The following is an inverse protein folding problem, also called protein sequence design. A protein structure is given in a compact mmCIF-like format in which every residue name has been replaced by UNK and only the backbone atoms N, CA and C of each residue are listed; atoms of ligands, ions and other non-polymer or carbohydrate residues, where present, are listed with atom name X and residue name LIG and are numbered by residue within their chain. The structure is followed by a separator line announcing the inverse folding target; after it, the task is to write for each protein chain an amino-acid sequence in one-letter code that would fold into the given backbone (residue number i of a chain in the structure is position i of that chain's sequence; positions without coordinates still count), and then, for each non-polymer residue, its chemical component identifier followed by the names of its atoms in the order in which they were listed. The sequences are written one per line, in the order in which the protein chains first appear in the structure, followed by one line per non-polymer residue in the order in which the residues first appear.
data_IF_932596352736
#
_entry.id   IF_932596352736
#
_cell.length_a   1.000
_cell.length_b   1.000
_cell.length_c   1.000
_cell.angle_alpha   90.00
_cell.angle_beta   90.00
_cell.angle_gamma   90.00
#
_symmetry.space_group_name_H-M   'P 1'
#
loop_
_entity.id
_entity.type
_entity.pdbx_description
1 polymer ?
#
# COMPACT_ATOMS: atom_id res chain seq x y z
N UNK A 1 -24.04 3.27 19.46
CA UNK A 1 -23.10 1.97 18.83
C UNK A 1 -22.57 2.95 17.56
N UNK A 2 -21.07 2.43 18.04
CA UNK A 2 -20.26 3.50 17.22
C UNK A 2 -20.12 3.01 15.61
N UNK A 3 -20.39 3.70 14.80
CA UNK A 3 -20.90 3.37 12.90
C UNK A 3 -19.24 3.13 12.84
N UNK A 4 -18.48 1.73 12.63
CA UNK A 4 -17.06 0.80 12.31
C UNK A 4 -17.19 1.89 11.16
N UNK A 5 -16.55 2.41 10.47
CA UNK A 5 -16.38 2.58 8.99
C UNK A 5 -15.98 0.52 8.72
N UNK A 6 -16.39 0.50 7.74
CA UNK A 6 -16.19 -1.02 6.67
C UNK A 6 -15.12 -0.54 5.78
N UNK A 7 -14.14 -1.21 5.61
CA UNK A 7 -12.95 -1.24 4.89
C UNK A 7 -12.00 -2.12 5.21
N UNK A 8 -11.51 -2.54 3.67
CA UNK A 8 -10.46 -3.72 3.58
C UNK A 8 -9.50 -2.89 3.97
N UNK A 9 -8.00 -3.97 3.98
CA UNK A 9 -6.66 -4.24 3.82
C UNK A 9 -6.15 -4.68 2.47
N UNK A 10 -4.80 -3.65 2.22
CA UNK A 10 -3.94 -4.64 0.70
C UNK A 10 -2.92 -4.84 1.80
N UNK A 11 -2.58 -5.74 1.34
CA UNK A 11 -0.75 -6.04 1.53
C UNK A 11 -0.39 -6.72 0.92
N UNK A 12 0.87 -5.71 0.55
CA UNK A 12 1.56 -6.02 -0.99
C UNK A 12 2.81 -7.15 -0.40
N UNK A 13 3.07 -8.15 -1.22
CA UNK A 13 4.69 -8.89 -0.74
C UNK A 13 4.05 -9.97 -1.79
N UNK A 14 5.82 -10.14 -2.06
CA UNK A 14 5.94 -10.88 -2.84
C UNK A 14 5.98 -12.48 -2.33
N UNK A 15 5.56 -13.55 -3.61
CA UNK A 15 5.32 -15.21 -2.85
C UNK A 15 6.66 -15.49 -2.02
N UNK A 16 8.08 -14.82 -1.95
CA UNK A 16 8.50 -15.26 -1.51
C UNK A 16 9.32 -14.64 -0.21
N UNK A 17 8.67 -13.69 0.56
CA UNK A 17 8.06 -12.63 1.21
C UNK A 17 6.86 -13.24 2.23
N UNK A 18 5.89 -13.32 1.55
CA UNK A 18 4.43 -14.21 1.99
C UNK A 18 5.18 -15.43 2.87
N UNK A 19 5.61 -16.47 2.15
CA UNK A 19 6.23 -17.44 2.84
C UNK A 19 7.65 -17.39 3.82
N UNK A 20 8.08 -16.68 4.14
CA UNK A 20 9.22 -15.78 4.78
C UNK A 20 8.64 -15.30 6.14
N UNK A 21 7.63 -14.55 5.73
CA UNK A 21 6.48 -13.98 7.34
C UNK A 21 5.48 -14.77 7.88
N UNK A 22 5.38 -15.59 7.21
CA UNK A 22 3.73 -16.93 7.59
C UNK A 22 3.33 -16.37 8.94
N UNK A 23 3.98 -16.27 10.14
CA UNK A 23 3.84 -16.20 11.23
C UNK A 23 3.13 -14.54 11.20
N UNK A 24 3.71 -13.45 10.78
CA UNK A 24 2.76 -12.11 10.60
C UNK A 24 1.55 -11.97 9.50
N UNK A 25 1.94 -13.18 8.58
CA UNK A 25 0.08 -12.83 7.89
C UNK A 25 -0.62 -13.58 8.43
N UNK A 26 -0.64 -14.40 9.55
CA UNK A 26 -1.29 -14.75 10.43
C UNK A 26 -2.09 -13.34 11.42
N UNK A 27 -1.05 -13.08 12.17
CA UNK A 27 -1.19 -11.85 12.91
C UNK A 27 -2.17 -10.60 12.05
N UNK A 28 -1.41 -10.30 11.18
CA UNK A 28 -1.85 -9.56 10.28
C UNK A 28 -3.48 -9.65 10.03
N UNK A 29 -4.23 -10.62 9.69
CA UNK A 29 -5.15 -11.04 9.50
C UNK A 29 -6.39 -11.07 11.03
N UNK A 30 -5.65 -11.68 11.69
CA UNK A 30 -6.36 -11.37 13.03
C UNK A 30 -6.79 -10.24 13.56
N UNK A 31 -5.69 -9.23 13.47
CA UNK A 31 -5.76 -8.22 14.60
C UNK A 31 -6.08 -6.88 13.82
N UNK A 32 -5.96 -6.77 12.33
CA UNK A 32 -6.13 -5.34 11.68
C UNK A 32 -7.72 -5.56 12.08
N UNK A 33 -8.42 -4.21 11.94
CA UNK A 33 -9.65 -3.97 12.42
C UNK A 33 -10.15 -3.56 10.82
N UNK A 34 -10.27 -4.79 9.85
CA UNK A 34 -10.84 -4.39 8.46
C UNK A 34 -11.77 -6.16 8.46
N UNK A 35 -12.64 -5.71 7.43
CA UNK A 35 -13.28 -6.69 6.78
C UNK A 35 -12.62 -7.85 6.34
N UNK A 36 -11.97 -7.96 5.04
CA UNK A 36 -10.54 -8.51 4.55
C UNK A 36 -9.66 -8.28 4.94
N UNK A 37 -8.63 -8.42 4.46
CA UNK A 37 -7.42 -8.53 4.10
C UNK A 37 -6.63 -9.51 2.82
N UNK A 38 -6.59 -8.61 1.87
CA UNK A 38 -6.37 -8.82 0.57
C UNK A 38 -5.06 -9.05 0.19
N UNK A 39 -4.00 -9.82 -0.09
CA UNK A 39 -2.65 -9.91 -0.44
C UNK A 39 -2.70 -9.92 -2.47
N UNK A 40 -1.53 -8.97 -2.54
CA UNK A 40 -1.79 -8.34 -3.57
C UNK A 40 -0.52 -8.33 -3.98
N UNK A 41 -0.37 -9.41 -5.36
CA UNK A 41 0.86 -9.90 -5.74
C UNK A 41 0.53 -10.57 -6.99
N UNK A 42 1.50 -11.33 -7.72
CA UNK A 42 1.39 -12.57 -8.74
C UNK A 42 0.31 -14.04 -8.29
N UNK A 43 -0.17 -14.29 -9.51
CA UNK A 43 -0.36 -15.69 -9.65
C UNK A 43 0.01 -16.49 -8.79
N UNK A 44 1.68 -16.83 -8.17
CA UNK A 44 1.84 -17.79 -7.39
C UNK A 44 1.28 -17.21 -6.40
N UNK A 45 1.30 -15.74 -5.69
CA UNK A 45 1.02 -15.61 -4.27
C UNK A 45 -0.85 -16.13 -4.08
N UNK A 46 -1.34 -16.06 -5.12
CA UNK A 46 -3.15 -16.69 -5.40
C UNK A 46 -3.09 -17.98 -4.29
N UNK A 47 -1.62 -19.02 -5.03
CA UNK A 47 -1.83 -20.45 -4.88
C UNK A 47 -1.19 -20.36 -3.16
N UNK A 48 0.29 -19.65 -3.11
CA UNK A 48 0.04 -19.65 -1.48
C UNK A 48 -0.94 -19.20 -0.16
N UNK A 49 -1.74 -17.72 -0.84
CA UNK A 49 -3.19 -17.38 0.21
C UNK A 49 -3.69 -18.74 0.59
N UNK A 50 -4.45 -19.75 -0.93
CA UNK A 50 -5.73 -20.59 -0.84
C UNK A 50 -4.95 -21.58 -0.18
N UNK A 51 -3.66 -21.85 -0.15
CA UNK A 51 -2.91 -23.19 0.85
C UNK A 51 -3.16 -22.68 1.74
N UNK A 52 -2.86 -21.20 2.50
CA UNK A 52 -2.47 -21.19 3.96
C UNK A 52 -4.09 -21.00 4.75
N UNK A 53 -3.73 -21.23 5.98
CA UNK A 53 -4.53 -21.26 6.89
C UNK A 53 -4.81 -20.35 7.81
N UNK A 54 -5.04 -19.26 6.77
CA UNK A 54 -5.60 -17.54 7.11
C UNK A 54 -6.95 -17.63 7.21
N UNK A 55 -7.98 -18.22 7.16
CA UNK A 55 -9.61 -18.33 7.08
C UNK A 55 -10.27 -17.11 6.30
N UNK A 56 -11.36 -16.95 6.20
CA UNK A 56 -12.43 -16.05 4.95
C UNK A 56 -11.91 -15.18 5.25
N UNK A 57 -11.05 -14.29 6.40
CA UNK A 57 -10.89 -12.91 6.27
C UNK A 57 -9.84 -12.51 5.53
N UNK A 58 -9.10 -13.59 4.87
CA UNK A 58 -7.88 -13.49 4.23
C UNK A 58 -8.78 -13.46 2.53
N UNK A 59 -7.52 -12.57 1.79
CA UNK A 59 -8.18 -12.68 0.27
C UNK A 59 -6.96 -12.65 -0.97
N UNK A 60 -7.28 -12.50 -1.97
CA UNK A 60 -6.30 -12.27 -2.67
C UNK A 60 -6.53 -11.12 -4.01
N UNK A 61 -5.98 -10.73 -4.32
CA UNK A 61 -6.00 -9.83 -5.52
C UNK A 61 -4.55 -9.79 -6.61
N UNK A 62 -5.23 -9.95 -7.72
CA UNK A 62 -3.69 -10.18 -8.76
C UNK A 62 -3.42 -8.58 -9.19
N UNK A 63 -1.92 -8.43 -8.71
CA UNK A 63 -1.07 -7.13 -8.83
C UNK A 63 -1.14 -6.46 -10.73
N UNK A 64 -1.59 -7.27 -11.55
CA UNK A 64 -1.95 -6.78 -13.06
C UNK A 64 -3.29 -6.66 -12.90
N UNK A 65 -4.42 -6.73 -12.28
CA UNK A 65 -5.25 -6.41 -11.96
C UNK A 65 -5.57 -5.06 -11.69
N UNK A 66 -4.69 -4.44 -10.90
CA UNK A 66 -4.19 -3.21 -11.03
C UNK A 66 -3.79 -1.97 -11.55
N UNK A 67 -2.53 -2.82 -11.74
CA UNK A 67 -1.56 -2.04 -12.96
C UNK A 67 -0.58 -2.85 -13.64
N UNK A 68 -0.17 -3.71 -14.24
CA UNK A 68 0.69 -4.49 -14.78
C UNK A 68 2.07 -3.88 -14.51
N UNK A 69 3.03 -4.82 -14.16
CA UNK A 69 4.00 -4.24 -13.85
C UNK A 69 5.19 -4.10 -15.16
N UNK A 70 4.97 -4.68 -16.31
CA UNK A 70 5.67 -4.17 -17.97
C UNK A 70 5.47 -2.84 -17.79
N UNK A 71 4.11 -2.48 -17.40
CA UNK A 71 3.73 -0.94 -17.67
C UNK A 71 4.52 0.11 -17.00
N UNK A 72 4.57 -0.53 -15.75
CA UNK A 72 5.26 0.43 -14.93
C UNK A 72 7.05 0.69 -15.69
N UNK A 73 7.34 -0.62 -15.11
CA UNK A 73 8.67 -0.79 -15.82
C UNK A 73 9.34 0.17 -17.08
N UNK A 74 8.34 -0.30 -18.26
CA UNK A 74 8.61 0.32 -19.27
C UNK A 74 8.65 1.93 -19.07
N UNK A 75 7.06 2.65 -18.76
CA UNK A 75 7.28 3.49 -18.20
C UNK A 75 8.32 4.36 -17.63
N UNK A 76 9.03 3.23 -16.83
CA UNK A 76 10.35 4.04 -15.59
C UNK A 76 11.42 3.86 -16.68
N UNK A 77 11.56 2.87 -17.63
CA UNK A 77 13.09 2.86 -18.62
C UNK A 77 12.58 3.85 -19.59
N UNK A 78 11.64 4.50 -19.37
CA UNK A 78 11.67 5.55 -20.64
C UNK A 78 11.82 6.85 -19.87
N UNK A 79 11.92 7.24 -18.34
CA UNK A 79 11.65 8.20 -18.24
C UNK A 79 13.35 8.36 -17.86
N UNK A 80 13.62 7.11 -17.06
CA UNK A 80 15.33 7.16 -17.15
C UNK A 80 16.08 7.10 -17.97
N UNK A 81 16.17 6.95 -19.23
CA UNK A 81 16.64 6.85 -20.15
C UNK A 81 17.96 7.56 -20.19
N UNK A 82 18.03 8.77 -19.89
CA UNK A 82 18.89 9.45 -20.00
C UNK A 82 20.15 9.52 -18.15
N UNK A 83 19.34 8.63 -17.76
CA UNK A 83 20.45 8.46 -16.41
C UNK A 83 21.14 7.45 -16.74
N UNK A 84 20.08 6.31 -17.42
CA UNK A 84 20.59 5.04 -17.54
C UNK A 84 21.55 5.07 -18.68
N UNK A 85 21.68 5.81 -19.69
CA UNK A 85 23.16 5.84 -20.68
C UNK A 85 23.23 4.56 -20.98
N UNK A 86 22.22 3.50 -21.61
CA UNK A 86 21.89 1.96 -22.48
C UNK A 86 21.93 1.28 -21.15
N UNK A 87 22.17 1.54 -19.66
CA UNK A 87 22.33 0.23 -18.70
C UNK A 87 20.82 0.14 -18.32
N UNK A 88 20.99 -1.44 -18.50
CA UNK A 88 19.43 -1.67 -17.76
C UNK A 88 19.11 -1.17 -16.40
N UNK A 89 17.40 -1.12 -16.48
CA UNK A 89 17.02 -0.87 -15.33
C UNK A 89 16.92 -1.70 -14.10
N UNK A 90 17.46 -1.97 -12.96
CA UNK A 90 16.88 -2.62 -12.04
C UNK A 90 15.93 -2.87 -11.62
N UNK A 91 15.47 -4.20 -12.12
CA UNK A 91 13.88 -4.64 -11.85
C UNK A 91 13.45 -4.17 -10.07
N UNK A 92 14.19 -4.21 -9.32
CA UNK A 92 14.67 -4.03 -7.55
C UNK A 92 13.95 -2.80 -7.34
N UNK A 93 14.44 -1.80 -8.11
CA UNK A 93 14.25 -0.17 -7.95
C UNK A 93 13.33 0.08 -8.82
N UNK A 94 12.28 -0.69 -9.68
CA UNK A 94 10.87 -0.70 -10.48
C UNK A 94 10.17 -1.24 -8.98
N UNK A 95 10.48 -2.60 -8.78
CA UNK A 95 9.73 -3.62 -7.66
C UNK A 95 8.81 -2.33 -6.07
N UNK A 96 10.00 -1.73 -5.69
CA UNK A 96 9.78 -0.65 -4.58
C UNK A 96 9.06 1.08 -5.13
N UNK A 97 9.05 1.14 -6.30
CA UNK A 97 7.52 2.25 -6.93
C UNK A 97 6.38 1.34 -7.38
N UNK A 98 6.65 0.27 -8.09
CA UNK A 98 5.32 -0.50 -8.13
C UNK A 98 4.59 -1.06 -6.74
N UNK A 99 5.19 -0.97 -6.02
CA UNK A 99 4.42 -1.05 -4.47
C UNK A 99 3.69 0.31 -4.43
N UNK A 100 4.25 1.07 -4.26
CA UNK A 100 3.45 2.50 -3.89
C UNK A 100 2.63 2.74 -5.21
N UNK A 101 3.01 2.48 -6.19
CA UNK A 101 1.61 2.38 -7.23
C UNK A 101 0.51 1.23 -7.39
N UNK A 102 0.32 0.68 -6.88
CA UNK A 102 -0.23 -0.42 -5.96
C UNK A 102 -1.05 0.04 -4.83
N UNK A 103 -0.30 0.46 -4.06
CA UNK A 103 -1.21 1.08 -2.72
C UNK A 103 -1.76 2.10 -3.48
N UNK A 104 -1.82 3.29 -4.42
CA UNK A 104 -2.26 4.12 -4.80
C UNK A 104 -3.21 3.81 -5.67
N UNK A 105 -3.18 3.15 -6.48
CA UNK A 105 -4.26 2.71 -7.51
C UNK A 105 -5.22 1.79 -7.43
N UNK A 106 -5.01 0.75 -5.93
CA UNK A 106 -6.18 0.28 -5.82
C UNK A 106 -7.39 0.87 -5.34
N UNK A 107 -7.57 2.28 -5.38
CA UNK A 107 -8.48 3.00 -5.01
C UNK A 107 -9.39 2.95 -6.30
N UNK A 108 -8.89 2.49 -7.69
CA UNK A 108 -10.05 1.96 -8.61
C UNK A 108 -11.14 0.72 -8.71
N UNK A 109 -10.24 -0.30 -7.61
CA UNK A 109 -10.66 -1.56 -7.38
C UNK A 109 -11.64 -1.34 -5.86
N UNK A 110 -11.07 -0.18 -5.00
CA UNK A 110 -11.69 -0.78 -3.91
C UNK A 110 -13.72 0.32 -4.32
N UNK A 111 -14.11 -0.47 -3.70
CA UNK A 111 -15.85 0.07 -3.30
C UNK A 111 -15.83 1.20 -2.46
N UNK A 112 -15.53 0.46 -1.11
CA UNK A 112 -15.53 1.55 0.21
C UNK A 112 -15.00 2.83 0.21
N UNK A 113 -15.24 4.19 1.19
CA UNK A 113 -14.49 5.28 1.13
C UNK A 113 -13.74 5.32 1.35
N UNK A 114 -13.05 4.29 2.20
CA UNK A 114 -11.72 4.01 2.79
C UNK A 114 -11.07 2.86 2.35
N UNK A 115 -9.34 2.40 1.92
CA UNK A 115 -8.99 1.08 2.20
C UNK A 115 -7.64 1.61 3.32
N UNK A 116 -7.23 0.69 3.44
CA UNK A 116 -5.81 0.51 4.46
C UNK A 116 -4.79 -0.56 3.39
N UNK A 117 -3.61 0.18 3.34
CA UNK A 117 -2.43 -0.78 2.92
C UNK A 117 -1.15 -0.84 4.33
N UNK A 118 -0.87 -1.76 4.50
CA UNK A 118 -0.43 -2.52 5.69
C UNK A 118 0.73 -3.30 5.08
N UNK A 119 2.05 -2.91 5.33
CA UNK A 119 3.57 -3.60 5.17
C UNK A 119 3.61 -4.78 5.76
N UNK A 120 3.73 -6.11 4.87
CA UNK A 120 3.51 -7.22 5.44
C UNK A 120 4.51 -7.73 6.07
N UNK A 121 6.03 -6.96 6.72
CA UNK A 121 6.64 -6.93 7.39
C UNK A 121 6.63 -6.61 9.09
N UNK A 122 5.05 -5.49 8.81
CA UNK A 122 4.90 -5.19 10.26
C UNK A 122 3.90 -5.88 11.01
N UNK A 123 4.18 -5.95 12.40
CA UNK A 123 3.18 -7.38 13.45
C UNK A 123 2.34 -5.94 13.92
N UNK A 124 0.86 -6.16 13.85
CA UNK A 124 0.00 -6.09 14.86
C UNK A 124 0.12 -6.89 16.13
N UNK A 125 0.00 -6.20 17.64
CA UNK A 125 0.78 -6.78 18.85
C UNK A 125 -0.99 -6.46 19.49
N UNK A 126 -1.66 -6.16 19.10
CA UNK A 126 -3.06 -5.99 20.10
C UNK A 126 -4.03 -5.68 18.71
N UNK A 127 -5.25 -5.55 19.24
CA UNK A 127 -6.61 -4.96 19.11
C UNK A 127 -6.25 -3.15 18.90
N UNK A 128 -6.87 -2.26 18.10
CA UNK A 128 -6.61 -1.38 17.84
C UNK A 128 -7.49 -0.82 16.78
N UNK A 129 -7.76 0.57 16.56
CA UNK A 129 -8.97 1.51 15.75
C UNK A 129 -8.35 2.46 14.74
N UNK A 130 -8.39 2.50 13.58
CA UNK A 130 -7.85 3.03 12.67
C UNK A 130 -8.92 4.49 12.29
N UNK A 131 -9.86 5.17 13.62
CA UNK A 131 -10.33 5.55 13.00
C UNK A 131 -11.01 6.51 14.76
N UNK A 132 -11.38 7.52 15.09
CA UNK A 132 -11.57 8.26 15.52
C UNK A 132 -13.75 8.00 16.43
N UNK A 133 -13.77 8.46 17.60
CA UNK A 133 -15.19 8.42 17.90
C UNK A 133 -16.04 9.18 16.73
N UNK A 134 -15.06 10.36 15.72
CA UNK A 134 -16.57 10.86 15.01
C UNK A 134 -15.88 10.13 13.63
N UNK A 135 -15.37 9.19 13.07
CA UNK A 135 -15.03 8.33 11.82
C UNK A 135 -13.81 9.50 11.24
N UNK A 136 -12.94 9.99 12.12
CA UNK A 136 -12.02 10.42 11.15
C UNK A 136 -10.78 9.57 11.39
N UNK A 137 -9.71 9.65 10.28
CA UNK A 137 -8.70 8.32 10.23
C UNK A 137 -7.54 8.75 11.11
N UNK A 138 -7.03 7.75 11.41
CA UNK A 138 -5.61 8.02 12.16
C UNK A 138 -4.71 8.13 11.39
N UNK A 139 -3.72 8.88 11.74
CA UNK A 139 -2.48 9.14 11.09
C UNK A 139 -1.29 8.46 11.60
N UNK A 140 0.09 8.16 11.48
CA UNK A 140 1.05 7.73 12.35
C UNK A 140 2.14 9.06 11.96
N UNK A 141 2.47 9.69 13.11
CA UNK A 141 3.56 11.16 12.85
C UNK A 141 4.60 10.70 12.92
N UNK A 142 5.95 10.77 12.61
CA UNK A 142 7.34 10.64 13.03
C UNK A 142 8.29 11.54 12.53
N UNK A 143 9.18 11.68 13.23
CA UNK A 143 9.96 13.00 13.29
C UNK A 143 11.09 12.94 11.90
N UNK A 144 10.91 11.60 11.10
CA UNK A 144 11.88 11.40 9.96
C UNK A 144 11.75 12.74 9.30
N UNK A 145 12.13 13.40 8.48
CA UNK A 145 12.44 14.68 7.18
C UNK A 145 13.07 14.40 6.10
N UNK A 146 12.56 14.51 4.59
CA UNK A 146 13.33 14.65 3.52
C UNK A 146 13.18 15.37 3.13
N UNK A 147 13.68 16.48 2.94
CA UNK A 147 13.44 17.71 2.35
C UNK A 147 12.76 17.63 0.65
N UNK A 148 13.68 16.82 0.27
CA UNK A 148 13.74 16.23 -1.07
C UNK A 148 12.34 15.77 -1.63
N UNK A 149 11.73 15.26 -0.94
CA UNK A 149 9.84 14.58 -1.40
C UNK A 149 8.91 15.79 -1.30
N UNK A 150 9.19 16.89 -0.41
CA UNK A 150 8.26 17.92 -0.54
C UNK A 150 8.92 18.65 -1.44
N UNK A 151 9.63 19.23 -2.21
CA UNK A 151 10.44 19.69 -3.24
C UNK A 151 9.70 18.67 -4.48
N UNK A 152 9.89 18.03 -4.63
CA UNK A 152 8.91 17.05 -5.74
C UNK A 152 7.82 16.95 -5.74
N UNK A 153 7.10 17.01 -4.29
CA UNK A 153 5.73 17.08 -4.43
C UNK A 153 4.80 18.77 -4.69
N UNK A 154 5.99 19.73 -4.78
CA UNK A 154 5.53 20.88 -5.08
C UNK A 154 5.51 21.07 -6.44
N UNK A 155 7.06 20.62 -6.67
CA UNK A 155 6.63 20.72 -8.44
C UNK A 155 5.63 19.83 -8.91
N UNK A 156 5.12 18.51 -8.78
CA UNK A 156 4.13 17.68 -9.14
C UNK A 156 2.81 18.76 -8.56
N UNK A 157 2.52 18.91 -7.75
CA UNK A 157 1.52 19.65 -6.93
C UNK A 157 1.35 20.69 -6.80
N UNK A 158 1.83 22.34 -7.60
CA UNK A 158 2.46 23.49 -7.11
C UNK A 158 1.22 23.97 -5.93
N UNK A 159 0.20 23.40 -5.49
CA UNK A 159 -1.10 23.90 -4.47
C UNK A 159 -1.00 23.54 -3.21
N UNK A 160 0.01 22.12 -3.66
CA UNK A 160 -0.16 21.10 -2.05
C UNK A 160 1.28 21.82 -1.54
N UNK A 161 1.34 21.90 -0.11
CA UNK A 161 2.31 22.38 0.57
C UNK A 161 2.46 21.13 2.30
N UNK A 162 3.72 21.41 2.18
CA UNK A 162 3.57 21.22 3.73
C UNK A 162 3.12 21.50 4.61
N UNK A 163 2.23 21.77 5.53
CA UNK A 163 1.98 22.61 6.35
C UNK A 163 2.06 22.27 8.01
N UNK A 164 2.15 20.88 8.20
CA UNK A 164 3.23 20.23 9.41
C UNK A 164 4.64 19.52 9.77
N UNK A 165 5.40 19.94 10.80
CA UNK A 165 6.42 19.53 10.84
C UNK A 165 6.63 18.39 11.19
N UNK A 166 6.19 17.13 10.42
CA UNK A 166 5.86 16.06 10.83
C UNK A 166 5.82 14.90 9.46
N UNK A 167 6.57 13.67 9.16
CA UNK A 167 6.39 13.15 8.73
C UNK A 167 5.39 11.92 8.20
N UNK A 168 4.51 11.57 7.43
CA UNK A 168 3.38 10.93 7.35
C UNK A 168 4.01 9.56 6.86
N UNK A 169 5.09 9.04 6.76
CA UNK A 169 5.88 7.36 6.11
C UNK A 169 5.32 6.85 7.26
N UNK A 170 5.47 5.87 6.92
CA UNK A 170 4.42 5.07 7.82
C UNK A 170 4.41 3.53 6.99
N UNK A 171 4.84 2.51 7.74
CA UNK A 171 4.08 1.27 7.30
C UNK A 171 3.06 0.77 7.03
N UNK A 172 2.32 1.53 7.47
CA UNK A 172 0.73 1.36 7.44
C UNK A 172 -0.20 2.80 7.13
N UNK A 173 -1.21 3.08 6.48
CA UNK A 173 -1.82 4.05 6.20
C UNK A 173 -3.59 3.84 5.71
N UNK A 174 -4.42 5.15 5.93
CA UNK A 174 -5.49 4.93 5.42
C UNK A 174 -5.91 5.56 4.07
N UNK A 175 -6.46 5.00 2.99
CA UNK A 175 -6.69 6.18 2.24
C UNK A 175 -8.20 6.13 1.92
N UNK A 176 -8.19 7.56 1.51
CA UNK A 176 -9.56 8.14 1.22
C UNK A 176 -9.69 7.47 -0.57
N UNK A 177 -10.53 6.69 -0.60
CA UNK A 177 -10.48 6.08 -2.10
C UNK A 177 -11.03 7.65 -3.04
N UNK A 178 -11.67 8.54 -2.96
CA UNK A 178 -12.02 9.53 -3.88
C UNK A 178 -10.89 10.20 -4.11
N UNK A 179 -9.90 10.93 -2.78
CA UNK A 179 -8.69 11.44 -2.88
C UNK A 179 -7.65 10.80 -3.69
N UNK A 180 -7.53 9.62 -3.79
CA UNK A 180 -6.66 8.84 -4.54
C UNK A 180 -6.82 8.80 -5.91
N UNK A 181 -8.16 8.31 -6.53
CA UNK A 181 -8.65 8.74 -7.77
C UNK A 181 -8.78 10.39 -8.83
N UNK A 182 -8.57 11.08 -7.53
CA UNK A 182 -8.21 12.67 -8.18
C UNK A 182 -6.78 12.77 -8.13
N UNK A 183 -5.84 12.14 -7.53
CA UNK A 183 -4.98 12.32 -7.36
C UNK A 183 -3.91 11.35 -8.65
N UNK A 184 -4.26 10.60 -9.33
CA UNK A 184 -4.10 9.32 -10.32
C UNK A 184 -5.52 9.30 -11.63
#
# INVERSE_FOLDING_TARGET
MMDTKIYDAIVIVTPADFKRVECNNQRIVEYLPVRKVLFVGSEELKELVGQSNLGDKAGFVNENDIIPFEDVYNCMKDVMADILLGRELPRGLVGWYYQQFLKMKYSALCDDEYYMSWDGDTVPCKDFSMFDSEGRPYFDMKYEYHEEYFITMETILPSVKKIVDKSFISEHMIFNRNYMNELI
#
